data_IF_722674364291
#
_entry.id   IF_722674364291
#
_cell.length_a   1.000
_cell.length_b   1.000
_cell.length_c   1.000
_cell.angle_alpha   90.00
_cell.angle_beta   90.00
_cell.angle_gamma   90.00
#
_symmetry.space_group_name_H-M   'P 1'
#
loop_
_entity.id
_entity.type
_entity.pdbx_description
1 polymer ?
#
# COMPACT_ATOMS: atom_id res chain seq x y z
N UNK A 1 -7.43 -7.43 23.01
CA UNK A 1 -8.21 -7.78 22.87
C UNK A 1 -7.85 -9.69 23.15
N UNK A 2 -8.92 -10.37 23.43
CA UNK A 2 -9.20 -12.28 23.53
C UNK A 2 -10.26 -12.50 22.77
N UNK A 3 -9.68 -13.64 21.90
CA UNK A 3 -10.97 -14.24 21.22
C UNK A 3 -10.49 -15.92 21.56
N UNK A 4 -12.04 -16.33 22.54
CA UNK A 4 -12.15 -17.63 22.70
C UNK A 4 -10.88 -18.01 24.04
N UNK A 5 -10.39 -16.92 24.88
CA UNK A 5 -9.51 -17.09 25.67
C UNK A 5 -8.09 -16.77 25.09
N UNK A 6 -7.75 -16.71 23.77
CA UNK A 6 -6.63 -16.38 23.28
C UNK A 6 -6.19 -15.41 23.23
N UNK A 7 -5.07 -14.79 23.72
CA UNK A 7 -4.64 -12.88 23.22
C UNK A 7 -3.75 -13.55 21.74
N UNK A 8 -4.05 -12.18 21.06
CA UNK A 8 -3.87 -12.31 19.71
C UNK A 8 -2.09 -11.54 20.10
N UNK A 9 -1.29 -12.53 19.84
CA UNK A 9 0.37 -11.94 20.43
C UNK A 9 0.94 -11.08 19.15
N UNK A 10 1.03 -11.81 18.02
CA UNK A 10 1.92 -12.07 17.25
C UNK A 10 0.95 -10.80 15.69
N UNK A 11 2.01 -10.26 15.02
CA UNK A 11 1.68 -9.54 14.12
C UNK A 11 1.60 -10.65 12.56
N UNK A 12 0.50 -10.82 12.05
CA UNK A 12 0.43 -11.90 10.74
C UNK A 12 1.45 -11.52 9.97
N UNK A 13 2.17 -12.44 9.31
CA UNK A 13 3.26 -12.55 7.99
C UNK A 13 2.40 -13.53 7.17
N UNK A 14 2.10 -12.85 6.02
CA UNK A 14 1.88 -13.50 4.86
C UNK A 14 3.63 -14.11 3.86
N UNK A 15 3.78 -15.24 3.57
CA UNK A 15 5.13 -15.92 2.89
C UNK A 15 3.99 -15.38 1.18
N UNK A 16 4.60 -15.23 0.35
CA UNK A 16 4.52 -14.96 -1.02
C UNK A 16 5.45 -15.48 -2.12
N UNK A 17 5.07 -16.73 -2.36
CA UNK A 17 6.40 -17.40 -3.23
C UNK A 17 5.39 -17.06 -4.86
N UNK A 18 6.70 -16.72 -5.21
CA UNK A 18 6.64 -16.40 -7.05
C UNK A 18 7.49 -17.40 -7.66
N UNK A 19 6.79 -18.83 -8.01
CA UNK A 19 7.72 -19.73 -8.55
C UNK A 19 8.25 -19.51 -9.99
N UNK A 20 9.65 -19.80 -10.33
CA UNK A 20 10.31 -18.49 -11.48
C UNK A 20 10.47 -20.15 -12.79
N UNK A 21 9.93 -21.51 -12.61
CA UNK A 21 10.24 -22.53 -13.38
C UNK A 21 11.33 -23.05 -13.45
N UNK A 22 12.53 -22.17 -13.77
CA UNK A 22 13.67 -22.69 -14.59
C UNK A 22 15.11 -21.68 -13.74
N UNK A 23 13.97 -21.15 -12.35
CA UNK A 23 15.13 -20.70 -11.58
C UNK A 23 14.99 -20.84 -10.15
N UNK A 24 15.13 -20.44 -9.24
CA UNK A 24 15.04 -20.02 -7.46
C UNK A 24 14.18 -19.63 -7.75
N UNK A 25 12.88 -20.06 -7.01
CA UNK A 25 11.94 -19.16 -6.34
C UNK A 25 11.68 -17.94 -5.77
N UNK A 26 11.36 -17.06 -5.83
CA UNK A 26 11.22 -15.34 -5.21
C UNK A 26 10.31 -15.59 -4.08
N UNK A 27 10.93 -15.50 -2.95
CA UNK A 27 10.40 -15.67 -1.81
C UNK A 27 9.81 -13.97 -1.45
N UNK A 28 8.64 -13.84 -1.03
CA UNK A 28 7.72 -12.30 -0.45
C UNK A 28 7.95 -12.55 0.52
N UNK A 29 7.86 -11.69 2.16
CA UNK A 29 7.00 -11.94 3.26
C UNK A 29 6.38 -10.75 3.65
N UNK A 30 5.26 -10.65 3.54
CA UNK A 30 4.81 -9.57 4.13
C UNK A 30 3.69 -9.37 5.19
N UNK A 31 4.19 -8.92 6.07
CA UNK A 31 3.83 -8.59 7.70
C UNK A 31 2.62 -7.37 7.97
N UNK A 32 1.40 -7.74 8.67
CA UNK A 32 0.78 -6.93 8.75
C UNK A 32 0.94 -5.72 9.54
N UNK A 33 0.54 -4.61 8.59
CA UNK A 33 0.33 -3.06 9.01
C UNK A 33 -0.33 -2.57 10.15
N UNK A 34 0.53 -2.37 11.31
CA UNK A 34 -0.79 -2.58 12.76
C UNK A 34 -1.70 -0.81 12.60
N UNK A 35 -0.40 0.14 12.25
CA UNK A 35 -0.87 1.53 12.37
C UNK A 35 -0.79 2.35 10.68
N UNK A 36 -1.59 3.01 10.59
CA UNK A 36 -1.74 4.08 9.30
C UNK A 36 -1.32 5.14 9.58
N UNK A 37 -1.01 5.61 10.75
CA UNK A 37 -0.87 7.14 11.13
C UNK A 37 0.44 7.66 10.42
N UNK A 38 1.94 6.71 10.17
CA UNK A 38 3.01 7.49 9.27
C UNK A 38 2.18 7.66 7.94
N UNK A 39 1.54 6.81 7.29
CA UNK A 39 0.73 7.02 5.78
C UNK A 39 -0.40 8.41 6.06
N UNK A 40 -1.23 8.59 7.10
CA UNK A 40 -2.03 9.40 6.95
C UNK A 40 -1.19 10.77 7.72
N UNK A 41 -0.15 11.25 7.99
CA UNK A 41 1.03 11.87 8.08
C UNK A 41 1.93 12.08 7.11
N UNK A 42 2.34 11.31 6.13
CA UNK A 42 3.09 11.59 5.09
C UNK A 42 2.01 12.51 3.70
N UNK A 43 0.84 11.57 3.49
CA UNK A 43 -0.19 11.45 2.34
C UNK A 43 -1.70 11.80 3.07
N UNK A 44 -1.75 13.25 3.59
CA UNK A 44 -2.73 13.51 4.44
C UNK A 44 -4.34 13.42 3.11
N UNK A 45 -5.35 13.48 3.54
CA UNK A 45 -6.67 13.31 2.83
C UNK A 45 -6.42 15.24 2.39
N UNK A 46 -7.23 15.09 0.76
CA UNK A 46 -7.16 16.01 0.08
C UNK A 46 -8.34 16.95 0.52
N UNK A 47 -8.23 18.07 1.13
CA UNK A 47 -9.40 19.43 1.07
C UNK A 47 -10.20 19.42 -0.27
N UNK A 48 -11.67 19.51 -0.15
CA UNK A 48 -12.68 19.85 -1.28
C UNK A 48 -12.34 20.91 -1.89
N UNK A 49 -12.45 21.91 -2.66
CA UNK A 49 -12.31 23.18 -2.70
C UNK A 49 -13.79 23.64 -2.35
N UNK A 50 -13.95 25.39 -2.11
CA UNK A 50 -15.05 25.68 -1.56
C UNK A 50 -15.68 26.72 -2.58
N UNK A 51 -16.93 26.50 -2.89
CA UNK A 51 -17.55 27.48 -3.16
C UNK A 51 -18.45 28.43 -2.93
N UNK A 52 -18.80 30.03 -2.99
CA UNK A 52 -19.57 30.59 -1.89
C UNK A 52 -20.99 30.61 -2.47
N UNK A 53 -22.09 29.94 -1.62
CA UNK A 53 -23.59 30.19 -2.27
C UNK A 53 -24.32 30.47 -1.11
N UNK A 54 -24.92 32.02 -2.22
CA UNK A 54 -25.77 32.50 -1.02
C UNK A 54 -24.47 33.53 0.54
N UNK A 55 -23.70 33.55 0.59
CA UNK A 55 -22.44 33.79 1.21
C UNK A 55 -22.29 32.56 2.21
N UNK A 56 -22.66 31.56 2.01
CA UNK A 56 -21.98 30.35 2.78
C UNK A 56 -21.28 29.86 1.77
N UNK A 57 -19.97 29.07 2.72
CA UNK A 57 -18.52 28.63 1.97
C UNK A 57 -19.03 26.88 1.35
N UNK A 58 -19.70 26.30 0.73
CA UNK A 58 -20.32 24.97 0.38
C UNK A 58 -18.74 24.07 -0.62
N UNK A 59 -18.38 22.92 0.52
CA UNK A 59 -17.79 22.10 -0.20
C UNK A 59 -18.06 21.84 -1.55
N UNK A 60 -17.11 21.45 -2.53
CA UNK A 60 -17.49 21.19 -3.76
C UNK A 60 -16.86 19.74 -3.91
N UNK A 61 -17.70 18.65 -3.06
CA UNK A 61 -17.23 17.00 -3.34
C UNK A 61 -17.15 16.42 -5.16
N UNK A 62 -17.62 17.29 -5.83
CA UNK A 62 -17.37 16.40 -7.07
C UNK A 62 -16.82 17.53 -8.24
N UNK A 63 -15.72 18.27 -7.61
CA UNK A 63 -14.49 18.81 -8.29
C UNK A 63 -13.75 17.83 -9.14
N UNK A 64 -13.62 17.61 -9.90
CA UNK A 64 -12.72 16.88 -10.96
C UNK A 64 -11.09 16.59 -10.29
N UNK A 65 -10.81 18.19 -9.84
CA UNK A 65 -9.57 17.85 -9.37
C UNK A 65 -9.28 17.83 -7.71
N UNK A 66 -10.30 17.75 -6.80
CA UNK A 66 -10.67 16.56 -5.92
C UNK A 66 -10.74 15.35 -5.94
N UNK A 67 -11.40 14.82 -6.84
CA UNK A 67 -11.59 13.47 -7.00
C UNK A 67 -10.65 12.65 -7.70
N UNK A 68 -9.97 13.26 -8.43
CA UNK A 68 -8.40 12.87 -9.23
C UNK A 68 -7.46 12.81 -7.89
N UNK A 69 -7.34 13.91 -7.02
CA UNK A 69 -6.84 14.22 -5.45
C UNK A 69 -6.74 13.00 -4.61
N UNK A 70 -7.65 12.75 -4.62
CA UNK A 70 -8.24 11.11 -3.83
C UNK A 70 -8.04 10.41 -4.38
N UNK A 71 -8.08 9.81 -6.32
CA UNK A 71 -7.90 8.29 -6.41
C UNK A 71 -6.19 8.67 -6.66
N UNK A 72 -5.54 9.36 -6.75
CA UNK A 72 -3.69 9.77 -6.21
C UNK A 72 -3.46 9.14 -5.15
N UNK A 73 -5.09 9.47 -3.82
CA UNK A 73 -4.26 8.93 -2.44
C UNK A 73 -4.42 7.48 -2.54
N UNK A 74 -5.65 7.12 -2.87
CA UNK A 74 -6.26 5.93 -2.75
C UNK A 74 -5.00 4.99 -3.40
N UNK A 75 -4.50 5.40 -4.22
CA UNK A 75 -3.13 4.70 -5.20
C UNK A 75 -1.98 4.55 -4.37
N UNK A 76 -1.88 5.69 -4.01
CA UNK A 76 -0.57 5.92 -3.10
C UNK A 76 -0.57 4.89 -2.09
N UNK A 77 -1.88 4.87 -1.14
CA UNK A 77 -1.87 4.12 0.28
C UNK A 77 -1.67 2.62 -0.15
N UNK A 78 -2.44 2.06 -1.20
CA UNK A 78 -2.19 1.09 -1.65
C UNK A 78 -0.72 0.79 -1.78
N UNK A 79 0.34 1.66 -2.80
CA UNK A 79 1.82 0.91 -3.02
C UNK A 79 2.38 1.44 -1.68
N UNK A 80 1.82 2.35 -0.48
CA UNK A 80 2.37 2.53 1.00
C UNK A 80 2.67 1.26 1.32
N UNK A 81 1.04 0.65 1.65
CA UNK A 81 1.17 -0.81 1.96
C UNK A 81 1.79 -1.73 1.61
N UNK A 82 1.96 -1.63 0.55
CA UNK A 82 2.79 -3.01 -0.51
C UNK A 82 4.02 -2.43 -0.08
N UNK A 83 5.33 -1.40 -0.12
CA UNK A 83 6.45 -1.16 0.02
C UNK A 83 6.67 -1.29 2.06
N UNK A 84 5.76 -0.82 2.58
CA UNK A 84 6.09 -1.01 4.15
C UNK A 84 5.89 -2.38 4.72
N UNK A 85 4.68 -3.41 4.34
CA UNK A 85 4.55 -4.76 4.49
C UNK A 85 5.55 -5.67 4.32
N UNK A 86 6.26 -5.37 2.88
CA UNK A 86 7.57 -6.17 2.03
C UNK A 86 8.78 -5.73 2.91
N UNK A 87 9.22 -4.80 3.70
CA UNK A 87 9.53 -4.85 4.69
C UNK A 87 10.35 -5.65 5.23
N UNK A 88 9.49 -6.46 5.24
CA UNK A 88 9.59 -8.06 6.29
C UNK A 88 10.36 -9.11 5.29
N UNK A 89 10.55 -8.55 4.11
CA UNK A 89 11.74 -9.38 3.17
C UNK A 89 13.03 -9.18 3.42
N UNK A 90 13.39 -10.40 4.25
CA UNK A 90 15.12 -10.17 3.77
C UNK A 90 15.58 -9.83 2.84
N UNK A 91 16.34 -8.59 2.33
CA UNK A 91 17.36 -8.45 1.57
C UNK A 91 16.93 -7.94 0.25
N UNK A 92 15.60 -7.15 0.52
CA UNK A 92 14.92 -6.35 -0.06
C UNK A 92 15.09 -5.49 -0.23
N UNK A 93 16.07 -4.57 -1.53
CA UNK A 93 16.14 -3.28 -1.79
C UNK A 93 15.75 -2.86 -2.94
N UNK A 94 14.59 -1.40 -2.81
CA UNK A 94 14.32 -0.64 -3.62
C UNK A 94 15.14 0.48 -4.55
N UNK A 95 15.05 0.37 -5.57
CA UNK A 95 16.39 0.83 -6.51
C UNK A 95 15.71 2.70 -6.79
N UNK A 96 14.17 2.75 -6.88
CA UNK A 96 13.42 4.28 -7.20
C UNK A 96 12.38 4.54 -6.27
N UNK A 97 11.85 3.29 -5.21
CA UNK A 97 10.65 3.87 -4.08
C UNK A 97 11.60 4.17 -3.27
N UNK A 98 11.50 5.02 -2.42
CA UNK A 98 11.40 5.09 -0.73
C UNK A 98 10.13 5.72 -0.02
N UNK A 99 10.26 4.63 1.24
CA UNK A 99 9.43 4.82 2.07
C UNK A 99 8.78 5.51 2.75
N UNK A 100 9.70 6.71 3.05
CA UNK A 100 9.57 7.99 3.56
C UNK A 100 9.53 9.11 2.45
N UNK A 101 9.13 9.20 1.19
CA UNK A 101 9.14 9.79 0.19
C UNK A 101 7.90 9.47 -0.77
N UNK A 102 6.47 10.35 -0.39
CA UNK A 102 5.21 9.71 -0.86
C UNK A 102 5.55 10.45 -2.37
N UNK A 103 6.17 10.79 -2.95
CA UNK A 103 6.42 11.07 -4.26
C UNK A 103 6.78 9.76 -5.32
N UNK A 104 7.48 9.15 -4.22
CA UNK A 104 8.51 8.07 -5.32
C UNK A 104 7.38 6.38 -5.02
N UNK A 105 6.32 6.48 -4.59
CA UNK A 105 5.72 5.43 -3.90
C UNK A 105 4.75 4.71 -5.25
N UNK A 106 4.51 5.55 -5.98
CA UNK A 106 3.73 5.43 -7.44
C UNK A 106 5.30 4.66 -8.80
N UNK A 107 5.87 4.59 -8.27
CA UNK A 107 7.19 3.91 -9.11
C UNK A 107 7.23 2.35 -8.57
N UNK A 108 6.66 1.71 -7.75
CA UNK A 108 5.95 0.48 -6.87
C UNK A 108 5.92 -0.22 -8.31
N UNK A 109 5.42 0.05 -9.10
CA UNK A 109 4.78 -1.13 -10.21
C UNK A 109 5.91 -0.89 -11.26
N UNK A 110 6.47 0.18 -12.01
CA UNK A 110 7.39 0.73 -13.30
C UNK A 110 8.80 -0.46 -12.79
N UNK A 111 9.24 -0.34 -11.22
CA UNK A 111 10.00 -0.65 -10.29
C UNK A 111 9.91 -2.16 -10.67
N UNK A 112 8.60 -2.87 -10.55
CA UNK A 112 8.23 -4.40 -10.60
C UNK A 112 8.43 -4.80 -11.70
N UNK A 113 7.67 -4.05 -12.59
CA UNK A 113 7.99 -4.35 -14.05
C UNK A 113 9.48 -4.08 -14.69
N UNK A 114 10.12 -3.43 -14.75
CA UNK A 114 12.18 -3.40 -14.63
C UNK A 114 12.87 -4.60 -13.83
N UNK A 115 11.86 -5.01 -12.92
CA UNK A 115 12.57 -5.86 -12.24
C UNK A 115 12.36 -7.34 -12.87
N UNK A 116 11.08 -7.45 -13.91
CA UNK A 116 10.71 -8.64 -14.46
C UNK A 116 9.59 -9.36 -14.17
N UNK A 117 8.90 -8.59 -13.12
CA UNK A 117 7.32 -9.91 -12.78
C UNK A 117 6.46 -8.90 -13.58
N UNK A 118 6.02 -10.15 -14.25
CA UNK A 118 4.64 -10.10 -15.18
C UNK A 118 3.34 -9.53 -14.30
N UNK A 119 2.41 -9.02 -14.68
CA UNK A 119 1.22 -8.66 -14.65
C UNK A 119 0.43 -9.64 -13.21
N UNK A 120 0.55 -10.73 -13.62
CA UNK A 120 0.06 -11.77 -12.46
C UNK A 120 0.40 -11.82 -11.26
N UNK A 121 2.32 -12.02 -11.51
CA UNK A 121 3.55 -11.86 -10.40
C UNK A 121 3.31 -10.70 -9.34
N UNK A 122 2.55 -9.65 -9.83
CA UNK A 122 2.57 -8.34 -9.29
C UNK A 122 1.53 -8.24 -8.28
N UNK A 123 0.14 -8.79 -9.17
CA UNK A 123 -0.99 -8.94 -8.72
C UNK A 123 -0.68 -10.09 -7.18
N UNK A 124 -0.35 -11.04 -7.25
CA UNK A 124 -0.09 -12.33 -6.54
C UNK A 124 0.78 -11.24 -5.11
N UNK A 125 1.95 -10.00 -5.69
CA UNK A 125 2.52 -9.55 -3.96
C UNK A 125 1.14 -8.61 -3.91
N UNK A 126 0.60 -8.07 -4.58
CA UNK A 126 -0.49 -6.89 -4.01
C UNK A 126 -1.33 -7.97 -2.68
N UNK A 127 -2.00 -9.32 -3.47
CA UNK A 127 -3.14 -10.10 -2.52
C UNK A 127 -2.02 -10.64 -1.57
N UNK A 128 -1.39 -10.98 -1.35
CA UNK A 128 -0.59 -11.50 -0.61
C UNK A 128 -0.34 -10.41 0.50
N UNK A 129 0.15 -9.15 0.44
CA UNK A 129 -0.07 -8.16 1.28
C UNK A 129 -1.32 -7.16 1.82
N UNK A 130 -2.52 -7.79 1.16
CA UNK A 130 -3.93 -8.02 1.50
C UNK A 130 -4.12 -9.20 2.49
N UNK A 131 -3.81 -10.13 2.57
CA UNK A 131 -3.84 -11.25 3.06
C UNK A 131 -3.15 -10.91 4.86
N UNK A 132 -1.95 -10.38 4.33
CA UNK A 132 -1.08 -10.07 5.69
C UNK A 132 -1.93 -9.16 6.55
N UNK A 133 -2.35 -8.02 5.89
CA UNK A 133 -3.19 -7.00 6.49
C UNK A 133 -5.06 -7.45 6.92
N UNK A 134 -5.30 -9.15 6.73
CA UNK A 134 -6.95 -9.26 6.49
C UNK A 134 -6.24 -10.05 8.50
N UNK A 135 -7.70 -10.17 8.90
CA UNK A 135 -7.47 -11.20 9.91
C UNK A 135 -7.83 -12.51 9.23
N UNK A 136 -6.88 -12.87 9.59
CA UNK A 136 -6.86 -14.30 9.20
C UNK A 136 -6.86 -15.54 10.04
#
# INVERSE_FOLDING_TARGET
MKIKGKRIESVNVEIIPIPRGNGPDIIFEARAIQDMEPFERMCPLPNPPKRKIDGVDVPQLKDSNYLKALEKRATQRMAWMTITALEATEGLEWETVKVDDPSTWLQLEPELIKAGFSAVERQRIVAGVVNANALS
#
